data_IF_808925236770
#
_entry.id   IF_808925236770
#
_cell.length_a   1.000
_cell.length_b   1.000
_cell.length_c   1.000
_cell.angle_alpha   90.00
_cell.angle_beta   90.00
_cell.angle_gamma   90.00
#
_symmetry.space_group_name_H-M   'P 1'
#
loop_
_entity.id
_entity.type
_entity.pdbx_description
1 polymer ?
#
# COMPACT_ATOMS: atom_id res chain seq x y z
N UNK A 1 29.28 -3.86 3.16
CA UNK A 1 28.90 -2.58 2.18
C UNK A 1 27.38 -2.72 2.27
N UNK A 2 26.98 -0.82 2.52
CA UNK A 2 25.57 -1.00 2.29
C UNK A 2 25.01 -1.82 1.42
N UNK A 3 23.52 -2.28 1.69
CA UNK A 3 23.06 -3.82 1.25
C UNK A 3 21.88 -2.73 0.21
N UNK A 4 21.54 -1.63 0.67
CA UNK A 4 20.33 -0.34 0.67
C UNK A 4 20.61 -0.43 -0.95
N UNK A 5 21.83 -0.29 -1.83
CA UNK A 5 21.87 -0.51 -3.58
C UNK A 5 20.90 -1.63 -4.12
N UNK A 6 20.64 -2.52 -3.40
CA UNK A 6 20.48 -3.51 -4.24
C UNK A 6 18.87 -3.22 -4.34
N UNK A 7 18.10 -3.22 -3.02
CA UNK A 7 16.50 -2.31 -2.89
C UNK A 7 16.52 -1.27 -4.10
N UNK A 8 17.09 0.49 -3.93
CA UNK A 8 17.24 0.88 -4.78
C UNK A 8 17.38 0.65 -6.43
N UNK A 9 18.36 -0.50 -6.74
CA UNK A 9 18.03 -0.98 -8.30
C UNK A 9 17.10 -1.97 -8.10
N UNK A 10 16.37 -2.63 -7.63
CA UNK A 10 14.79 -3.45 -7.34
C UNK A 10 14.41 -2.09 -7.91
N UNK A 11 13.76 -1.21 -7.14
CA UNK A 11 13.00 -0.27 -6.82
C UNK A 11 13.01 0.75 -8.56
N UNK A 12 14.42 1.12 -8.85
CA UNK A 12 14.75 1.52 -10.28
C UNK A 12 14.22 0.94 -11.09
N UNK A 13 14.68 -0.85 -11.32
CA UNK A 13 13.85 -1.58 -12.26
C UNK A 13 12.46 -1.75 -12.17
N UNK A 14 11.79 -1.69 -11.02
CA UNK A 14 10.28 -1.15 -11.45
C UNK A 14 9.95 0.10 -12.11
N UNK A 15 10.91 0.87 -11.82
CA UNK A 15 10.36 2.29 -12.59
C UNK A 15 10.40 1.53 -13.91
N UNK A 16 11.92 1.26 -14.55
CA UNK A 16 12.35 1.52 -15.80
C UNK A 16 11.45 0.31 -16.21
N UNK A 17 10.76 -0.66 -16.27
CA UNK A 17 9.78 -1.83 -16.21
C UNK A 17 8.80 -1.31 -16.83
N UNK A 18 8.02 -0.22 -15.64
CA UNK A 18 6.55 0.23 -15.77
C UNK A 18 6.89 1.29 -16.99
N UNK A 19 7.46 2.19 -16.45
CA UNK A 19 7.65 3.80 -17.39
C UNK A 19 8.03 3.30 -18.92
N UNK A 20 9.16 2.69 -18.95
CA UNK A 20 10.00 2.56 -20.43
C UNK A 20 9.67 1.33 -21.52
N UNK A 21 9.40 0.23 -20.26
CA UNK A 21 9.42 -1.02 -21.47
C UNK A 21 7.70 -1.24 -21.52
N UNK A 22 7.15 -1.20 -20.31
CA UNK A 22 5.73 -1.77 -21.27
C UNK A 22 4.96 -0.84 -21.38
N UNK A 23 5.71 1.22 -21.65
CA UNK A 23 4.67 2.12 -22.22
C UNK A 23 5.14 1.93 -23.53
N UNK A 24 5.95 1.10 -23.72
CA UNK A 24 6.12 1.26 -25.38
C UNK A 24 5.21 0.55 -25.96
N UNK A 25 4.71 -0.32 -25.81
CA UNK A 25 3.68 -1.50 -26.80
C UNK A 25 2.49 -0.59 -26.28
N UNK A 26 2.11 0.21 -25.63
CA UNK A 26 0.64 1.18 -25.45
C UNK A 26 0.92 2.25 -26.54
N UNK A 27 2.05 3.10 -26.62
CA UNK A 27 2.77 4.03 -27.37
C UNK A 27 2.47 3.28 -29.13
N UNK A 28 2.76 2.20 -29.14
CA UNK A 28 3.05 1.61 -30.85
C UNK A 28 1.54 0.97 -31.20
N UNK A 29 0.53 0.89 -30.08
CA UNK A 29 -0.65 0.59 -30.44
C UNK A 29 -1.48 1.59 -30.53
N UNK A 30 -1.38 2.71 -29.78
CA UNK A 30 -1.74 3.88 -29.53
C UNK A 30 -1.87 4.63 -31.16
N UNK A 31 -0.38 4.65 -32.00
CA UNK A 31 -0.08 5.02 -33.33
C UNK A 31 -1.00 3.99 -34.20
N UNK A 32 -0.84 2.93 -34.12
CA UNK A 32 -1.70 1.81 -34.93
C UNK A 32 -3.53 1.98 -35.05
N UNK A 33 -3.70 2.41 -33.61
CA UNK A 33 -4.87 1.82 -33.95
C UNK A 33 -5.91 3.59 -33.53
N UNK A 34 -5.21 4.82 -33.88
CA UNK A 34 -5.34 6.12 -33.80
C UNK A 34 -6.15 6.17 -32.41
N UNK A 35 -5.95 5.64 -31.37
CA UNK A 35 -7.09 5.53 -29.88
C UNK A 35 -5.95 6.53 -29.10
N UNK A 36 -6.38 8.14 -29.23
CA UNK A 36 -5.60 9.29 -28.95
C UNK A 36 -6.19 9.16 -26.78
N UNK A 37 -5.37 9.94 -26.56
CA UNK A 37 -5.54 10.10 -24.84
C UNK A 37 -6.79 11.24 -24.65
N UNK A 38 -7.64 11.13 -23.90
CA UNK A 38 -7.13 10.98 -22.56
C UNK A 38 -8.18 9.08 -22.55
N UNK A 39 -8.64 8.42 -24.05
CA UNK A 39 -9.30 7.29 -24.05
C UNK A 39 -8.02 6.15 -23.57
N UNK A 40 -8.85 5.34 -22.21
CA UNK A 40 -7.50 4.49 -21.73
C UNK A 40 -8.31 3.01 -22.22
N UNK A 41 -9.64 2.90 -22.61
CA UNK A 41 -10.45 2.00 -23.06
C UNK A 41 -11.54 2.23 -24.10
N UNK A 42 -11.26 2.06 -25.30
CA UNK A 42 -12.13 2.49 -26.27
C UNK A 42 -13.67 2.24 -26.10
N UNK A 43 -14.41 2.78 -26.56
CA UNK A 43 -15.99 2.12 -26.20
C UNK A 43 -16.43 1.70 -27.97
N UNK A 44 -17.60 1.54 -27.78
CA UNK A 44 -18.21 0.30 -29.24
C UNK A 44 -18.09 1.74 -30.04
N UNK A 45 -18.24 3.16 -29.73
CA UNK A 45 -18.58 4.17 -30.56
C UNK A 45 -17.24 4.58 -30.94
N UNK A 46 -16.35 4.42 -30.48
CA UNK A 46 -14.93 4.42 -31.18
C UNK A 46 -14.48 3.93 -32.02
N UNK A 47 -14.48 2.59 -31.53
CA UNK A 47 -13.87 1.03 -32.24
C UNK A 47 -14.72 1.34 -33.28
N UNK A 48 -16.06 1.78 -33.72
CA UNK A 48 -16.78 1.64 -34.87
C UNK A 48 -15.97 2.96 -35.46
N UNK A 49 -16.12 4.62 -35.05
CA UNK A 49 -15.58 5.68 -35.77
C UNK A 49 -14.41 5.13 -36.28
N UNK A 50 -13.05 4.21 -35.19
CA UNK A 50 -12.15 4.20 -36.01
C UNK A 50 -11.92 2.88 -36.89
N UNK A 51 -12.77 1.93 -37.07
CA UNK A 51 -13.10 1.48 -37.83
C UNK A 51 -11.78 0.34 -37.54
N UNK A 52 -12.07 -0.21 -36.16
CA UNK A 52 -10.83 -1.30 -35.39
C UNK A 52 -11.20 -2.61 -35.46
N UNK A 53 -10.23 -3.88 -35.83
CA UNK A 53 -10.60 -4.78 -36.10
C UNK A 53 -10.88 -5.45 -34.75
N UNK A 54 -11.50 -6.54 -34.05
CA UNK A 54 -11.64 -7.35 -33.07
C UNK A 54 -9.88 -7.43 -32.59
N UNK A 55 -9.18 -7.68 -33.34
CA UNK A 55 -7.37 -8.15 -32.87
C UNK A 55 -6.42 -6.48 -32.80
N UNK A 56 -7.23 -5.73 -33.35
CA UNK A 56 -6.52 -4.52 -33.17
C UNK A 56 -7.18 -3.79 -31.55
N UNK A 57 -8.03 -3.92 -31.61
CA UNK A 57 -9.06 -3.78 -30.04
C UNK A 57 -8.48 -4.31 -29.01
N UNK A 58 -8.15 -5.71 -29.53
CA UNK A 58 -7.36 -6.77 -28.11
C UNK A 58 -6.06 -6.72 -28.08
N UNK A 59 -5.49 -6.31 -28.94
CA UNK A 59 -3.91 -6.19 -29.15
C UNK A 59 -3.53 -4.47 -28.47
N UNK A 60 -4.21 -3.41 -28.23
CA UNK A 60 -4.39 -2.48 -27.83
C UNK A 60 -4.65 -2.61 -26.20
N UNK A 61 -5.84 -3.49 -25.85
CA UNK A 61 -6.28 -3.40 -24.90
C UNK A 61 -5.66 -4.38 -23.74
N UNK A 62 -4.71 -5.76 -24.40
CA UNK A 62 -3.76 -6.09 -23.56
C UNK A 62 -2.44 -5.08 -23.41
N UNK A 63 -1.90 -4.87 -24.35
CA UNK A 63 -0.67 -3.85 -23.92
C UNK A 63 -0.84 -2.66 -22.69
N UNK A 64 -2.05 -2.19 -23.18
CA UNK A 64 -2.57 -0.68 -22.07
C UNK A 64 -2.70 -1.90 -20.83
N UNK A 65 -3.83 -3.01 -20.90
CA UNK A 65 -3.64 -3.79 -19.28
C UNK A 65 -2.33 -4.74 -18.48
N UNK A 66 -1.63 -4.62 -19.46
CA UNK A 66 -0.04 -5.18 -19.00
C UNK A 66 0.78 -4.00 -18.13
N UNK A 67 0.36 -2.83 -18.54
CA UNK A 67 1.25 -1.73 -18.34
C UNK A 67 0.23 -0.70 -17.27
N UNK A 68 -0.98 -0.66 -16.82
CA UNK A 68 -1.89 -0.41 -15.79
C UNK A 68 -2.30 -1.64 -14.65
N UNK A 69 -1.85 -2.55 -14.90
CA UNK A 69 -1.70 -3.52 -13.88
C UNK A 69 -0.21 -3.31 -13.19
N UNK A 70 0.55 -2.82 -14.00
CA UNK A 70 1.82 -2.83 -12.94
C UNK A 70 2.16 -1.68 -12.65
N UNK A 71 1.18 -0.41 -12.89
CA UNK A 71 0.95 1.20 -12.21
C UNK A 71 0.38 0.66 -10.78
N UNK A 72 -1.18 -0.15 -11.15
CA UNK A 72 -1.43 -0.27 -9.91
C UNK A 72 -1.12 -1.15 -8.58
N UNK A 73 -0.05 -2.30 -9.39
CA UNK A 73 0.62 -2.92 -8.05
C UNK A 73 2.18 -1.61 -7.66
N UNK A 74 2.43 -0.80 -8.22
CA UNK A 74 3.84 -0.15 -7.65
C UNK A 74 3.01 0.57 -6.53
N UNK A 75 1.87 1.40 -7.00
CA UNK A 75 1.00 2.20 -5.99
C UNK A 75 1.23 1.89 -4.69
N UNK A 76 1.42 0.20 -4.38
CA UNK A 76 0.92 -0.21 -3.10
C UNK A 76 2.41 -0.87 -2.79
N UNK A 77 2.86 -1.65 -3.45
CA UNK A 77 4.32 -2.53 -3.46
C UNK A 77 5.43 -1.94 -3.25
N UNK A 78 5.92 -0.73 -3.89
CA UNK A 78 7.02 -0.02 -4.19
C UNK A 78 6.99 1.05 -2.53
N UNK A 79 6.00 1.91 -2.23
CA UNK A 79 5.99 2.39 -0.78
C UNK A 79 6.49 1.04 0.45
N UNK A 80 5.59 0.21 0.53
CA UNK A 80 6.44 -1.13 1.46
C UNK A 80 7.43 -1.90 0.89
N UNK A 81 7.63 -1.65 0.37
CA UNK A 81 8.80 -2.19 -0.41
C UNK A 81 10.55 -1.72 0.37
N UNK A 82 10.25 -0.05 -0.05
CA UNK A 82 11.48 0.41 0.00
C UNK A 82 11.03 0.77 1.86
N UNK A 83 10.23 1.11 2.64
CA UNK A 83 10.17 0.95 3.91
C UNK A 83 10.65 -0.09 4.20
N UNK A 84 10.56 -1.53 4.62
CA UNK A 84 11.35 -2.73 4.82
C UNK A 84 12.61 -3.06 4.00
N UNK A 85 12.99 -2.61 3.01
CA UNK A 85 14.03 -2.40 2.93
C UNK A 85 14.75 -1.29 3.42
N UNK A 86 14.80 -0.71 4.44
CA UNK A 86 15.12 0.32 5.47
C UNK A 86 15.63 -0.34 6.35
N UNK A 87 15.14 -1.56 6.74
CA UNK A 87 15.41 -2.22 8.09
C UNK A 87 17.24 -3.13 7.87
N UNK A 88 18.37 -2.22 8.38
CA UNK A 88 18.84 -3.60 7.97
C UNK A 88 19.15 -4.62 8.31
N UNK A 89 18.69 -5.29 9.33
CA UNK A 89 18.60 -7.01 9.60
C UNK A 89 18.01 -7.57 8.41
N UNK A 90 16.97 -7.33 7.62
CA UNK A 90 16.28 -7.81 6.74
C UNK A 90 16.52 -7.73 5.03
N UNK A 91 17.33 -6.20 4.68
CA UNK A 91 17.29 -5.46 3.91
C UNK A 91 17.86 -6.29 2.66
N UNK A 92 18.83 -7.28 2.73
CA UNK A 92 18.91 -7.63 1.82
C UNK A 92 17.96 -9.08 0.95
N UNK A 93 17.21 -9.75 2.13
CA UNK A 93 16.12 -10.56 2.53
C UNK A 93 15.06 -9.76 1.70
N UNK A 94 14.52 -8.80 1.96
CA UNK A 94 13.69 -7.89 1.23
C UNK A 94 13.93 -7.74 -0.48
N UNK A 95 15.58 -7.23 -0.98
CA UNK A 95 15.72 -6.98 -1.94
C UNK A 95 15.95 -7.96 -2.77
N UNK A 96 16.01 -9.62 -1.59
CA UNK A 96 15.92 -10.72 -2.83
C UNK A 96 14.57 -10.75 -3.71
N UNK A 97 13.83 -10.93 -2.47
CA UNK A 97 12.19 -10.82 -3.01
C UNK A 97 11.66 -9.68 -3.59
N UNK A 98 12.31 -8.88 -3.42
CA UNK A 98 11.70 -7.62 -4.48
C UNK A 98 12.32 -7.73 -6.28
N UNK A 99 13.68 -8.46 -5.80
CA UNK A 99 14.26 -8.43 -7.25
C UNK A 99 13.44 -9.77 -8.01
N UNK A 100 12.76 -10.85 -7.56
CA UNK A 100 11.42 -12.01 -7.70
C UNK A 100 10.71 -11.65 -8.46
N UNK A 101 9.76 -10.75 -7.55
CA UNK A 101 8.41 -9.87 -7.57
C UNK A 101 8.71 -9.28 -9.22
N UNK A 102 9.94 -8.49 -9.03
CA UNK A 102 10.41 -7.92 -10.46
C UNK A 102 10.69 -8.32 -11.63
N UNK A 103 11.26 -9.58 -11.35
CA UNK A 103 11.29 -10.84 -12.91
C UNK A 103 9.60 -11.02 -13.16
N UNK A 104 9.28 -11.44 -12.20
CA UNK A 104 7.74 -11.68 -12.47
C UNK A 104 6.92 -11.11 -13.16
N UNK A 105 7.00 -9.79 -12.82
CA UNK A 105 6.14 -8.65 -13.00
C UNK A 105 6.38 -8.27 -14.61
N UNK A 106 8.15 -8.51 -15.19
CA UNK A 106 8.43 -8.75 -16.47
C UNK A 106 7.65 -9.42 -17.35
N UNK A 107 7.85 -11.05 -16.50
CA UNK A 107 7.48 -11.96 -17.35
C UNK A 107 5.48 -11.60 -17.67
N UNK A 108 4.80 -10.99 -16.43
CA UNK A 108 3.56 -11.23 -16.85
C UNK A 108 3.47 -10.10 -17.92
N UNK A 109 4.09 -9.19 -18.33
CA UNK A 109 3.82 -8.16 -18.89
C UNK A 109 4.14 -8.23 -20.25
N UNK A 110 5.17 -9.44 -20.65
CA UNK A 110 5.56 -10.32 -21.76
C UNK A 110 4.38 -10.95 -22.04
N UNK A 111 4.25 -11.57 -20.98
CA UNK A 111 2.88 -12.79 -21.06
C UNK A 111 1.46 -12.10 -21.77
N UNK A 112 1.05 -11.38 -21.49
CA UNK A 112 -0.01 -10.39 -21.74
C UNK A 112 -0.26 -10.16 -23.19
N UNK A 113 1.05 -10.65 -24.24
CA UNK A 113 0.90 -10.68 -25.56
C UNK A 113 1.12 -12.30 -25.63
N UNK A 114 0.61 -13.35 -25.18
CA UNK A 114 0.99 -14.51 -25.40
C UNK A 114 -0.48 -15.29 -24.56
N UNK A 115 -1.09 -14.87 -24.17
CA UNK A 115 -1.93 -14.85 -23.51
C UNK A 115 -1.65 -15.92 -21.96
N UNK A 116 -0.14 -15.83 -21.73
CA UNK A 116 0.17 -16.45 -20.64
C UNK A 116 0.69 -15.47 -19.43
N UNK A 117 -0.58 -14.41 -18.95
CA UNK A 117 -0.63 -13.41 -17.88
C UNK A 117 -0.27 -14.17 -16.78
N UNK A 118 -0.85 -15.66 -16.39
CA UNK A 118 -1.03 -16.04 -15.29
C UNK A 118 0.21 -16.21 -14.70
N UNK A 119 1.09 -16.70 -15.30
CA UNK A 119 3.18 -16.73 -14.73
C UNK A 119 3.07 -16.13 -14.32
N UNK A 120 2.63 -14.70 -14.55
CA UNK A 120 3.23 -13.36 -13.36
C UNK A 120 2.50 -13.69 -12.00
N UNK A 121 1.68 -14.52 -12.30
CA UNK A 121 1.06 -14.77 -10.54
C UNK A 121 2.19 -15.03 -9.12
N UNK A 122 3.09 -15.40 -9.75
CA UNK A 122 4.75 -16.62 -9.06
C UNK A 122 4.97 -14.78 -8.81
N UNK A 123 4.75 -13.37 -8.69
CA UNK A 123 4.81 -12.38 -7.73
C UNK A 123 4.89 -12.14 -6.38
N UNK A 124 3.26 -12.63 -6.25
CA UNK A 124 2.86 -12.81 -4.89
C UNK A 124 3.93 -13.50 -3.74
N UNK A 125 4.70 -14.56 -4.54
CA UNK A 125 5.62 -15.20 -3.47
C UNK A 125 6.63 -14.18 -3.12
N UNK A 126 7.23 -13.03 -3.70
CA UNK A 126 8.04 -12.53 -3.62
C UNK A 126 7.04 -11.25 -2.48
N UNK A 127 6.05 -10.58 -3.17
CA UNK A 127 5.27 -9.43 -2.50
C UNK A 127 4.59 -10.20 -0.72
N UNK A 128 4.18 -11.40 -0.67
CA UNK A 128 4.03 -12.04 0.42
C UNK A 128 5.45 -12.26 1.56
N UNK A 129 6.25 -12.64 0.85
CA UNK A 129 7.42 -12.61 1.81
C UNK A 129 8.29 -11.17 2.33
N UNK A 130 7.97 -10.60 1.75
CA UNK A 130 8.12 -9.08 2.38
C UNK A 130 6.78 -8.66 3.14
N UNK A 131 5.96 -8.86 2.54
CA UNK A 131 4.76 -8.55 4.11
C UNK A 131 4.98 -9.35 5.28
N UNK A 132 5.56 -10.38 4.88
CA UNK A 132 5.54 -11.36 6.22
C UNK A 132 7.01 -10.82 7.08
N UNK A 133 8.21 -10.49 6.05
CA UNK A 133 9.22 -9.39 6.30
C UNK A 133 8.89 -8.70 7.72
N UNK A 134 8.09 -7.86 7.02
CA UNK A 134 7.42 -6.41 7.46
C UNK A 134 6.56 -6.54 8.69
N UNK A 135 5.98 -7.55 8.58
CA UNK A 135 4.97 -7.96 9.89
C UNK A 135 5.32 -8.29 11.00
N UNK A 136 6.83 -9.38 10.71
CA UNK A 136 7.57 -9.74 11.73
C UNK A 136 8.55 -8.68 12.40
N UNK A 137 8.74 -7.74 12.08
CA UNK A 137 9.42 -6.04 12.07
C UNK A 137 8.77 -5.37 12.94
N UNK A 138 7.50 -5.39 12.21
CA UNK A 138 6.14 -4.25 13.31
C UNK A 138 6.03 -5.41 14.43
N UNK A 139 5.67 -6.56 14.52
CA UNK A 139 5.85 -7.12 15.57
C UNK A 139 6.76 -7.37 16.63
N UNK A 140 8.22 -7.18 16.37
CA UNK A 140 9.53 -7.42 17.13
C UNK A 140 9.62 -5.64 17.70
N UNK A 141 9.19 -4.49 16.99
CA UNK A 141 9.28 -3.21 17.56
C UNK A 141 8.01 -3.23 18.78
N UNK A 142 6.71 -3.64 18.42
CA UNK A 142 5.39 -3.77 19.22
C UNK A 142 5.92 -4.02 20.57
N UNK A 143 6.56 -5.72 20.20
CA UNK A 143 6.59 -6.11 21.33
C UNK A 143 8.46 -6.12 22.41
N UNK A 144 8.87 -5.36 21.26
CA UNK A 144 10.54 -4.47 22.78
C UNK A 144 10.06 -3.38 23.22
N UNK A 145 8.48 -2.51 22.62
CA UNK A 145 7.89 -1.28 23.36
C UNK A 145 7.01 -1.79 24.64
N UNK A 146 6.52 -3.33 24.74
CA UNK A 146 5.85 -3.51 26.03
C UNK A 146 6.72 -3.66 27.09
N UNK A 147 5.76 -3.37 28.23
CA UNK A 147 6.49 -3.46 29.37
C UNK A 147 6.56 -4.78 29.75
N UNK A 148 7.80 -5.38 30.38
CA UNK A 148 8.03 -7.20 30.67
C UNK A 148 8.08 -7.24 32.19
N UNK A 149 8.23 -6.01 32.72
CA UNK A 149 8.62 -6.07 34.60
C UNK A 149 7.56 -5.81 34.81
N UNK A 150 7.20 -5.78 36.11
CA UNK A 150 6.01 -5.28 37.15
C UNK A 150 6.58 -3.44 37.74
N UNK A 151 7.75 -3.69 37.10
CA UNK A 151 7.86 -1.72 37.63
C UNK A 151 7.75 -1.08 36.01
N UNK A 152 8.03 -1.68 35.32
CA UNK A 152 7.76 -0.98 34.11
C UNK A 152 6.36 -0.96 33.73
N UNK A 153 5.64 -2.18 34.28
CA UNK A 153 4.20 -1.67 34.12
C UNK A 153 3.89 -0.48 34.77
N UNK A 154 3.77 -0.73 36.04
CA UNK A 154 3.83 -0.13 37.38
C UNK A 154 4.10 1.62 36.83
N UNK A 155 5.36 1.92 35.90
CA UNK A 155 5.63 3.00 35.90
C UNK A 155 4.96 4.06 34.58
N UNK A 156 4.40 2.74 34.20
CA UNK A 156 3.70 3.47 32.14
C UNK A 156 2.25 3.52 32.79
N UNK A 157 1.45 2.79 33.74
CA UNK A 157 0.45 2.76 34.24
C UNK A 157 0.41 4.15 35.38
N UNK A 158 1.05 4.30 36.05
CA UNK A 158 1.03 5.25 37.67
C UNK A 158 -0.07 6.60 36.72
N UNK A 159 0.73 7.35 35.62
CA UNK A 159 -0.14 8.09 35.51
C UNK A 159 -1.28 8.63 35.20
N UNK A 160 -1.77 6.92 34.83
CA UNK A 160 -3.50 6.84 34.64
C UNK A 160 -4.10 6.53 36.04
N UNK A 161 -3.46 6.11 36.49
CA UNK A 161 -3.76 5.35 38.22
C UNK A 161 -4.21 6.92 38.94
N UNK A 162 -3.26 7.63 38.96
CA UNK A 162 -3.21 9.29 39.45
C UNK A 162 -4.38 10.05 38.52
N UNK A 163 -4.26 9.70 37.60
CA UNK A 163 -5.52 10.76 37.06
C UNK A 163 -7.11 10.15 37.43
N UNK A 164 -6.94 8.81 37.80
CA UNK A 164 -8.44 7.75 38.03
C UNK A 164 -8.52 8.54 39.64
N UNK A 165 -7.45 8.45 40.28
CA UNK A 165 -7.46 9.14 41.44
C UNK A 165 -7.98 10.21 41.68
N UNK A 166 -7.81 11.42 40.87
CA UNK A 166 -8.10 12.09 40.99
C UNK A 166 -9.58 12.70 40.93
N UNK A 167 -9.41 11.97 39.91
CA UNK A 167 -11.14 12.08 39.06
C UNK A 167 -12.39 11.43 40.57
N UNK A 168 -12.04 10.17 40.89
CA UNK A 168 -12.73 9.78 42.39
C UNK A 168 -12.32 10.74 43.40
N UNK A 169 -11.25 11.63 43.61
CA UNK A 169 -11.43 12.17 44.73
C UNK A 169 -12.81 13.54 44.22
N UNK A 170 -12.75 13.95 43.45
CA UNK A 170 -13.35 14.88 43.05
C UNK A 170 -14.83 14.68 42.79
N UNK A 171 -15.06 13.12 42.87
CA UNK A 171 -16.32 12.93 42.25
C UNK A 171 -17.70 12.92 43.37
N UNK A 172 -16.78 13.43 44.66
CA UNK A 172 -18.56 13.78 45.94
C UNK A 172 -18.60 15.43 45.55
N UNK A 173 -17.50 16.20 45.16
CA UNK A 173 -17.91 17.53 45.15
C UNK A 173 -18.59 17.62 43.74
N UNK A 174 -18.37 17.02 42.98
CA UNK A 174 -19.47 16.80 41.60
C UNK A 174 -20.64 16.36 41.92
N UNK A 175 -20.84 15.33 42.52
CA UNK A 175 -22.43 15.20 43.29
C UNK A 175 -23.29 16.17 43.97
N UNK A 176 -22.28 16.51 45.19
CA UNK A 176 -22.88 18.13 46.10
C UNK A 176 -23.00 18.74 44.85
N UNK A 177 -22.81 19.50 43.55
CA UNK A 177 -22.80 20.61 42.82
C UNK A 177 -24.22 19.94 42.04
N UNK A 178 -24.59 18.49 41.68
CA UNK A 178 -26.04 18.02 40.78
C UNK A 178 -27.11 19.14 40.94
N UNK A 179 -27.68 19.40 42.07
CA UNK A 179 -28.68 20.29 42.91
C UNK A 179 -28.47 21.56 41.97
N UNK A 180 -27.31 22.27 41.96
CA UNK A 180 -26.87 23.39 41.68
C UNK A 180 -27.01 23.68 40.37
N UNK A 181 -25.95 22.47 39.92
CA UNK A 181 -26.97 22.53 38.43
C UNK A 181 -28.46 22.69 37.67
N UNK A 182 -29.02 21.30 38.22
CA UNK A 182 -30.05 21.49 37.97
C UNK A 182 -30.89 22.30 38.25
N UNK A 183 -31.17 23.22 39.18
CA UNK A 183 -31.56 25.33 39.12
C UNK A 183 -31.42 25.70 38.19
N UNK A 184 -30.12 25.65 38.16
CA UNK A 184 -29.37 26.80 37.07
C UNK A 184 -29.95 26.14 35.28
N UNK A 185 -30.08 24.94 35.34
CA UNK A 185 -31.01 24.37 34.04
C UNK A 185 -32.34 24.53 34.16
N UNK A 186 -33.03 24.38 35.42
CA UNK A 186 -34.52 24.67 35.40
C UNK A 186 -34.53 26.36 35.07
N UNK A 187 -33.99 27.34 35.86
CA UNK A 187 -33.81 28.86 35.22
C UNK A 187 -33.66 29.03 34.02
N UNK A 188 -32.80 28.50 33.07
CA UNK A 188 -32.79 28.78 31.68
C UNK A 188 -34.24 28.18 30.54
N UNK A 189 -34.51 27.11 31.44
CA UNK A 189 -35.42 26.28 30.80
C UNK A 189 -37.03 27.18 30.66
N UNK A 190 -37.20 28.17 31.58
CA UNK A 190 -38.09 28.88 32.22
C UNK A 190 -39.99 28.33 32.84
N UNK A 191 -38.67 27.30 33.67
CA UNK A 191 -39.84 26.40 34.39
C UNK A 191 -39.93 27.45 35.90
#
# INVERSE_FOLDING_TARGET
>A
VPEYGYVLGVAAGMFTLQQLLLLLPVIRQRIKTGIHAPTLYPRDVEIKKLNLSDEQVKAYMCAQRAHQNLVEFNSAFLPLFLATGLIPAITRKVALAGAWTLLCRFLMGVGYQFNMRHIGALYSLGSFYILYLAFTQAYELVKSEMPTTREEILIVLQPHVDVLKEHAAALPAHIAAIPKYIEAARASVGF
#
